data_IF_826783967361
#
_entry.id   IF_826783967361
#
_cell.length_a   1.000
_cell.length_b   1.000
_cell.length_c   1.000
_cell.angle_alpha   90.00
_cell.angle_beta   90.00
_cell.angle_gamma   90.00
#
_symmetry.space_group_name_H-M   'P 1'
#
loop_
_entity.id
_entity.type
_entity.pdbx_description
1 polymer ?
#
# COMPACT_ATOMS: atom_id res chain seq x y z
N UNK A 1 17.20 20.77 -54.21
CA UNK A 1 17.08 20.03 -52.95
C UNK A 1 16.78 20.37 -51.92
N UNK A 2 15.55 20.02 -51.58
CA UNK A 2 15.20 20.59 -50.23
C UNK A 2 14.60 19.30 -49.04
N UNK A 3 15.47 19.15 -48.16
CA UNK A 3 15.24 17.96 -47.08
C UNK A 3 14.56 18.13 -46.10
N UNK A 4 13.45 17.50 -46.01
CA UNK A 4 12.46 18.23 -45.41
C UNK A 4 13.02 17.35 -43.93
N UNK A 5 13.05 17.98 -42.83
CA UNK A 5 13.00 17.34 -41.28
C UNK A 5 11.59 16.86 -41.14
N UNK A 6 11.37 15.40 -41.12
CA UNK A 6 10.35 15.12 -39.80
C UNK A 6 10.52 14.68 -38.51
N UNK A 7 10.23 16.23 -37.97
CA UNK A 7 9.66 15.96 -36.41
C UNK A 7 9.37 14.32 -35.83
N UNK A 8 10.07 13.48 -35.29
CA UNK A 8 9.69 12.66 -34.65
C UNK A 8 9.30 13.41 -32.75
N UNK A 9 8.59 14.01 -32.79
CA UNK A 9 8.33 14.24 -30.84
C UNK A 9 8.57 12.91 -30.13
N UNK A 10 9.60 12.16 -30.02
CA UNK A 10 9.53 11.45 -28.46
C UNK A 10 9.21 11.77 -27.40
N UNK A 11 7.73 12.37 -27.44
CA UNK A 11 7.15 12.28 -25.91
C UNK A 11 6.95 10.56 -25.80
N UNK A 12 8.42 10.30 -25.14
CA UNK A 12 8.24 9.39 -23.96
C UNK A 12 7.55 9.92 -22.40
N UNK A 13 6.37 9.93 -22.32
CA UNK A 13 5.48 9.72 -21.04
C UNK A 13 6.15 9.07 -20.21
N UNK A 14 6.89 8.59 -19.89
CA UNK A 14 6.97 7.88 -18.93
C UNK A 14 5.40 8.94 -18.08
N UNK A 15 4.70 8.05 -17.66
CA UNK A 15 3.53 8.55 -17.07
C UNK A 15 4.42 7.19 -15.91
N UNK A 16 5.73 7.98 -14.97
CA UNK A 16 5.90 7.96 -13.84
C UNK A 16 5.05 7.88 -13.10
N UNK A 17 3.81 6.82 -12.84
CA UNK A 17 2.54 6.54 -11.70
C UNK A 17 3.37 6.44 -10.91
N UNK A 18 4.09 8.28 -9.92
CA UNK A 18 3.94 7.95 -8.08
C UNK A 18 2.81 7.62 -8.22
N UNK A 19 2.78 6.46 -7.61
CA UNK A 19 2.02 5.86 -6.92
C UNK A 19 1.99 6.57 -5.40
N UNK A 20 1.35 8.01 -4.77
CA UNK A 20 1.83 9.04 -3.93
C UNK A 20 1.25 7.61 -3.00
N UNK A 21 2.16 7.60 -1.86
CA UNK A 21 1.79 6.75 -0.37
C UNK A 21 0.38 7.06 -0.19
N UNK A 22 -0.11 6.16 0.78
CA UNK A 22 -1.27 6.60 1.71
C UNK A 22 -1.02 6.72 3.05
N UNK A 23 -1.21 7.59 3.40
CA UNK A 23 -0.34 7.77 4.98
C UNK A 23 -2.38 7.63 5.80
N UNK A 24 -2.25 6.61 6.71
CA UNK A 24 -3.49 6.08 7.41
C UNK A 24 -3.02 6.41 8.74
N UNK A 25 -4.16 7.46 9.36
CA UNK A 25 -4.57 7.58 10.91
C UNK A 25 -4.53 6.06 11.84
N UNK A 26 -4.39 5.15 12.15
CA UNK A 26 -4.81 4.33 13.04
C UNK A 26 -5.02 4.58 14.90
N UNK A 27 -5.84 3.94 15.55
CA UNK A 27 -6.10 4.32 17.12
C UNK A 27 -4.62 5.18 17.52
N UNK A 28 -3.59 3.81 17.91
CA UNK A 28 -2.52 4.18 18.48
C UNK A 28 -1.54 4.69 17.33
N UNK A 29 -1.16 5.00 16.59
CA UNK A 29 -0.32 5.05 15.48
C UNK A 29 -0.37 5.33 14.26
N UNK A 30 0.39 5.87 13.22
CA UNK A 30 0.70 6.51 12.10
C UNK A 30 1.36 5.32 11.48
N UNK A 31 0.52 5.19 9.70
CA UNK A 31 0.95 4.43 9.02
C UNK A 31 0.80 5.29 7.48
N UNK A 32 2.71 5.17 7.06
CA UNK A 32 2.59 5.45 5.59
C UNK A 32 2.74 4.26 4.92
N UNK A 33 1.92 3.97 3.83
CA UNK A 33 1.97 3.10 2.43
C UNK A 33 2.68 3.70 1.73
N UNK A 34 4.05 3.23 1.17
CA UNK A 34 4.75 3.74 0.07
C UNK A 34 5.00 2.51 -1.03
N UNK A 35 5.34 2.81 -2.20
CA UNK A 35 5.19 2.06 -3.23
C UNK A 35 6.20 0.72 -3.00
N UNK A 36 7.07 1.13 -2.19
CA UNK A 36 8.67 0.28 -1.82
C UNK A 36 8.29 -0.14 -0.43
N UNK A 37 7.46 -0.02 0.20
CA UNK A 37 7.40 -0.32 1.74
C UNK A 37 6.51 0.09 2.67
N UNK A 38 6.26 -0.05 3.74
CA UNK A 38 5.41 0.37 5.11
C UNK A 38 6.14 1.06 6.00
N UNK A 39 5.86 2.11 6.62
CA UNK A 39 6.76 3.07 7.70
C UNK A 39 5.50 2.99 8.42
N UNK A 40 6.02 2.18 9.64
CA UNK A 40 4.90 2.14 10.59
C UNK A 40 5.88 2.89 12.28
N UNK A 41 5.28 3.95 12.80
CA UNK A 41 5.88 4.94 13.67
C UNK A 41 7.45 4.97 13.64
N UNK A 42 7.84 5.36 12.40
CA UNK A 42 9.62 5.50 11.99
C UNK A 42 9.99 4.21 11.56
N UNK A 43 9.72 3.07 12.12
CA UNK A 43 9.72 1.58 11.48
C UNK A 43 9.96 1.60 9.74
N UNK A 44 11.00 1.06 9.07
CA UNK A 44 10.28 0.97 8.00
C UNK A 44 10.19 -0.62 6.95
N UNK A 45 9.48 -1.09 6.51
CA UNK A 45 9.22 -2.27 6.24
C UNK A 45 9.02 -2.41 4.67
N UNK A 46 10.37 -3.28 4.88
CA UNK A 46 10.68 -3.00 2.43
C UNK A 46 9.75 -4.89 2.00
N UNK A 47 9.83 -5.02 0.67
CA UNK A 47 9.13 -5.86 -0.07
C UNK A 47 7.56 -6.50 0.15
N UNK A 48 6.53 -5.30 -0.07
CA UNK A 48 5.41 -5.32 -0.14
C UNK A 48 5.34 -6.37 -0.97
N UNK A 49 4.59 -7.83 -0.53
CA UNK A 49 3.64 -8.64 -1.22
C UNK A 49 2.30 -8.95 -1.22
N UNK A 50 1.83 -8.75 -2.27
CA UNK A 50 -0.05 -8.55 -2.19
C UNK A 50 -0.40 -9.29 -2.71
N UNK A 51 -1.76 -10.12 -1.48
CA UNK A 51 -2.60 -11.29 -1.61
C UNK A 51 -3.55 -10.84 -2.03
N UNK A 52 -3.92 -11.02 -3.12
CA UNK A 52 -5.27 -10.87 -2.50
C UNK A 52 -6.83 -11.57 -2.11
N UNK A 53 -7.88 -11.68 -1.31
CA UNK A 53 -8.87 -12.30 -1.19
C UNK A 53 -10.23 -12.19 -1.76
N UNK A 54 -11.27 -13.07 -1.15
CA UNK A 54 -12.81 -12.42 -1.65
C UNK A 54 -13.32 -13.04 -0.35
N UNK A 55 -14.04 -12.05 0.02
CA UNK A 55 -14.48 -11.85 1.47
C UNK A 55 -16.32 -12.26 0.95
N UNK A 56 -17.15 -11.44 0.07
CA UNK A 56 -18.28 -11.62 -0.36
C UNK A 56 -18.55 -11.21 -1.49
N UNK A 57 -19.55 -11.58 -2.43
CA UNK A 57 -20.00 -10.85 -3.39
C UNK A 57 -19.75 -9.35 -3.59
N UNK A 58 -20.27 -9.10 -2.02
CA UNK A 58 -20.21 -7.65 -2.26
C UNK A 58 -19.18 -6.86 -2.00
N UNK A 59 -17.96 -7.55 -1.53
CA UNK A 59 -16.41 -7.05 -0.62
C UNK A 59 -15.21 -7.66 -1.14
N UNK A 60 -13.97 -7.23 -1.75
CA UNK A 60 -13.10 -7.78 -1.96
C UNK A 60 -12.08 -7.63 -0.73
N UNK A 61 -11.18 -8.34 -0.97
CA UNK A 61 -10.11 -8.31 0.26
C UNK A 61 -8.35 -8.30 -0.59
N UNK A 62 -7.61 -7.56 0.12
CA UNK A 62 -6.21 -7.49 -0.16
C UNK A 62 -5.56 -7.29 0.83
N UNK A 63 -4.36 -7.92 0.97
CA UNK A 63 -2.79 -7.93 2.31
C UNK A 63 -1.92 -7.21 1.60
N UNK A 64 -1.19 -6.33 1.90
CA UNK A 64 0.17 -6.17 1.58
C UNK A 64 0.59 -6.79 3.12
N UNK A 65 1.64 -7.37 2.46
CA UNK A 65 2.68 -7.85 3.62
C UNK A 65 4.05 -7.27 3.36
N UNK A 66 4.79 -6.62 4.77
CA UNK A 66 5.98 -6.23 4.65
C UNK A 66 6.86 -6.92 5.53
N UNK A 67 7.88 -7.64 5.03
CA UNK A 67 9.23 -7.98 6.27
C UNK A 67 9.85 -6.97 6.16
N UNK A 68 10.89 -6.96 7.05
CA UNK A 68 12.28 -6.30 7.02
C UNK A 68 13.45 -7.07 6.72
N UNK A 69 13.77 -6.85 5.67
CA UNK A 69 14.91 -6.90 4.99
C UNK A 69 16.27 -7.41 5.74
N UNK A 70 16.04 -6.65 6.97
CA UNK A 70 17.66 -6.85 7.76
C UNK A 70 17.59 -8.22 8.19
N UNK A 71 16.23 -7.75 8.99
CA UNK A 71 16.42 -9.27 10.34
C UNK A 71 15.67 -10.64 9.29
N UNK A 72 16.76 -11.91 9.33
CA UNK A 72 16.81 -13.18 8.85
C UNK A 72 15.72 -13.65 9.67
N UNK A 73 15.06 -13.19 10.60
CA UNK A 73 13.25 -14.45 11.46
C UNK A 73 12.05 -13.68 10.80
N UNK A 74 12.29 -13.90 9.17
CA UNK A 74 10.56 -13.45 8.90
C UNK A 74 9.60 -14.27 9.51
N UNK A 75 9.23 -14.67 10.51
CA UNK A 75 7.95 -15.17 10.84
C UNK A 75 7.94 -14.24 11.75
N UNK A 76 8.56 -13.31 12.79
CA UNK A 76 8.21 -12.72 13.92
C UNK A 76 8.49 -11.16 12.99
N UNK A 77 8.94 -10.99 12.29
CA UNK A 77 9.47 -9.56 11.61
C UNK A 77 8.26 -9.27 10.15
N UNK A 78 7.57 -9.13 10.70
CA UNK A 78 6.43 -8.89 9.43
C UNK A 78 5.23 -7.55 9.79
N UNK A 79 4.85 -7.17 8.65
CA UNK A 79 3.75 -5.95 9.28
C UNK A 79 2.55 -5.95 8.08
N UNK A 80 1.55 -5.77 7.97
CA UNK A 80 0.32 -6.24 6.95
C UNK A 80 -0.96 -4.86 7.03
N UNK A 81 -0.99 -4.55 5.92
CA UNK A 81 -2.00 -3.63 5.55
C UNK A 81 -3.18 -4.49 5.03
N UNK A 82 -4.27 -4.53 5.93
CA UNK A 82 -5.42 -5.08 5.41
C UNK A 82 -6.36 -4.22 4.25
N UNK A 83 -7.02 -4.18 3.06
CA UNK A 83 -7.62 -3.28 2.41
C UNK A 83 -8.97 -4.40 1.96
N UNK A 84 -9.93 -4.02 2.60
CA UNK A 84 -11.52 -4.16 2.65
C UNK A 84 -11.99 -2.98 1.42
N UNK A 85 -12.38 -3.55 0.11
CA UNK A 85 -13.31 -2.60 -0.72
C UNK A 85 -14.63 -3.13 -0.64
N UNK A 86 -15.79 -2.23 -0.56
CA UNK A 86 -16.98 -2.74 -0.71
C UNK A 86 -16.61 -2.18 -3.05
N UNK A 87 -17.79 -3.52 -3.09
CA UNK A 87 -17.38 -3.33 -4.59
C UNK A 87 -18.20 -2.47 -5.29
N UNK A 88 -19.15 -2.07 -4.73
CA UNK A 88 -19.91 -1.10 -5.56
C UNK A 88 -19.76 0.27 -5.73
N UNK A 89 -19.32 0.58 -4.26
CA UNK A 89 -19.07 2.11 -3.83
C UNK A 89 -17.61 2.35 -4.24
N UNK A 90 -16.99 1.13 -4.17
CA UNK A 90 -15.29 1.68 -3.71
C UNK A 90 -14.65 2.23 -3.09
N UNK A 91 -15.62 2.07 -1.76
CA UNK A 91 -15.17 2.38 -0.28
C UNK A 91 -14.03 1.55 0.47
N UNK A 92 -13.29 1.84 0.98
CA UNK A 92 -12.04 1.11 1.47
C UNK A 92 -12.04 1.18 2.72
N UNK A 93 -12.10 0.15 3.53
CA UNK A 93 -11.56 0.15 4.93
C UNK A 93 -10.20 -0.39 4.97
N UNK A 94 -9.29 0.21 5.48
CA UNK A 94 -7.63 -0.20 6.41
C UNK A 94 -7.95 -0.83 7.49
N UNK A 95 -6.95 -1.75 7.60
CA UNK A 95 -7.02 -2.38 8.92
C UNK A 95 -4.92 -2.98 9.10
N UNK A 96 -4.35 -2.23 10.31
CA UNK A 96 -3.18 -3.13 10.53
C UNK A 96 -3.01 -4.20 11.01
N UNK A 97 -2.25 -4.93 10.93
CA UNK A 97 -1.95 -6.19 11.42
C UNK A 97 -0.14 -6.11 11.61
N UNK A 98 0.50 -6.46 12.77
CA UNK A 98 1.87 -7.50 12.91
C UNK A 98 2.22 -8.40 13.55
N UNK A 99 3.44 -9.14 13.66
CA UNK A 99 3.58 -10.29 14.16
C UNK A 99 3.29 -10.05 15.92
N UNK A 100 3.72 -8.61 16.36
CA UNK A 100 3.24 -8.28 17.96
C UNK A 100 1.68 -8.07 18.15
N UNK A 101 1.08 -8.05 17.39
CA UNK A 101 -0.65 -7.96 17.85
C UNK A 101 -1.25 -8.90 16.51
N UNK A 102 -1.21 -10.21 16.52
CA UNK A 102 -1.78 -11.08 16.46
C UNK A 102 -3.34 -11.14 16.20
N UNK A 103 -3.54 -11.75 15.21
CA UNK A 103 -4.81 -12.20 14.62
C UNK A 103 -5.89 -11.53 15.43
N UNK A 104 -5.90 -11.82 16.63
CA UNK A 104 -6.64 -11.34 17.46
C UNK A 104 -7.41 -9.74 17.51
N UNK A 105 -6.77 -9.17 17.16
CA UNK A 105 -6.98 -7.47 17.24
C UNK A 105 -5.91 -7.15 15.24
N UNK A 106 -7.59 -6.57 14.72
CA UNK A 106 -6.89 -5.79 13.80
C UNK A 106 -7.34 -4.59 14.59
N UNK A 107 -6.36 -3.80 14.24
CA UNK A 107 -6.47 -2.45 14.12
C UNK A 107 -7.15 -1.46 12.99
N UNK A 108 -8.15 -0.71 12.94
CA UNK A 108 -8.81 -0.24 12.31
C UNK A 108 -7.94 1.37 11.63
N UNK A 109 -7.85 1.96 10.46
CA UNK A 109 -7.04 2.98 10.30
C UNK A 109 -7.69 3.77 9.52
N UNK A 110 -7.87 5.02 9.51
CA UNK A 110 -8.61 5.79 8.21
C UNK A 110 -7.79 6.24 7.37
N UNK A 111 -7.84 6.74 6.33
CA UNK A 111 -7.02 7.40 5.22
C UNK A 111 -6.72 8.90 6.16
N UNK A 112 -5.98 9.53 6.12
CA UNK A 112 -5.56 10.78 6.64
C UNK A 112 -5.93 11.48 4.85
N UNK A 113 -6.94 12.32 4.95
CA UNK A 113 -7.09 13.23 3.92
C UNK A 113 -5.57 13.90 3.60
N UNK A 114 -4.89 13.43 2.45
CA UNK A 114 -3.86 15.06 2.22
C UNK A 114 -5.00 15.62 1.70
N UNK A 115 -4.88 16.88 2.47
CA UNK A 115 -5.89 18.25 2.00
C UNK A 115 -5.77 18.63 0.68
N UNK A 116 -7.10 18.48 -0.45
CA UNK A 116 -6.52 18.72 -1.57
C UNK A 116 -6.30 20.04 -1.61
#
# INVERSE_FOLDING_TARGET
>A
MVKFIAGGCLALLSAYSSAAGITLQCDEYRASVEPDGLTVNGRHYTNPQENPYDISDQYSGRSLIYTDSQDQNKATNWAAIHIITQIETGKKAFFYADSKHTNDKAIVCTRENAEE
#
